data_IF_350222580670
#
_entry.id   IF_350222580670
#
_cell.length_a   1.000
_cell.length_b   1.000
_cell.length_c   1.000
_cell.angle_alpha   90.00
_cell.angle_beta   90.00
_cell.angle_gamma   90.00
#
_symmetry.space_group_name_H-M   'P 1'
#
loop_
_entity.id
_entity.type
_entity.pdbx_description
1 polymer ?
#
# COMPACT_ATOMS: atom_id res chain seq x y z
N UNK A 1 14.66 -0.79 12.47
CA UNK A 1 15.95 -1.38 11.77
C UNK A 1 16.03 -1.65 10.02
N UNK A 2 16.31 -0.51 9.12
CA UNK A 2 16.13 -0.66 8.73
C UNK A 2 17.82 -0.99 8.02
N UNK A 3 18.25 -1.52 8.51
CA UNK A 3 19.57 -2.41 8.04
C UNK A 3 19.24 -3.87 7.50
N UNK A 4 19.18 -4.01 6.00
CA UNK A 4 20.03 -5.32 5.62
C UNK A 4 19.29 -5.52 4.10
N UNK A 5 19.12 -4.61 3.61
CA UNK A 5 18.58 -4.70 2.14
C UNK A 5 19.84 -4.33 1.14
N UNK A 6 20.98 -3.61 1.45
CA UNK A 6 22.66 -3.07 0.61
C UNK A 6 23.11 -4.29 0.25
N UNK A 7 23.69 -5.34 1.30
CA UNK A 7 24.63 -6.40 0.39
C UNK A 7 23.77 -7.42 -0.20
N UNK A 8 22.85 -7.60 0.24
CA UNK A 8 21.58 -8.72 -0.67
C UNK A 8 22.16 -8.05 -2.29
N UNK A 9 21.76 -7.03 -2.53
CA UNK A 9 21.49 -6.53 -3.76
C UNK A 9 22.65 -6.42 -4.81
N UNK A 10 23.95 -6.51 -4.20
CA UNK A 10 25.11 -6.29 -4.91
C UNK A 10 25.46 -7.84 -5.54
N UNK A 11 24.96 -8.59 -4.60
CA UNK A 11 24.63 -10.16 -5.59
C UNK A 11 23.54 -11.16 -6.66
N UNK A 12 22.56 -10.36 -6.49
CA UNK A 12 21.93 -10.26 -7.26
C UNK A 12 21.89 -9.33 -8.92
N UNK A 13 22.90 -8.23 -8.63
CA UNK A 13 23.06 -7.14 -9.84
C UNK A 13 24.40 -7.84 -10.70
N UNK A 14 24.74 -9.04 -10.20
CA UNK A 14 25.30 -9.94 -11.63
C UNK A 14 24.59 -10.13 -12.91
N UNK A 15 23.71 -10.56 -13.16
CA UNK A 15 22.34 -10.60 -14.30
C UNK A 15 22.50 -9.16 -14.76
N UNK A 16 23.09 -8.24 -14.42
CA UNK A 16 23.35 -6.65 -15.82
C UNK A 16 24.43 -6.65 -15.65
N UNK A 17 25.10 -6.70 -17.35
CA UNK A 17 25.61 -5.80 -17.85
C UNK A 17 25.93 -4.26 -17.54
N UNK A 18 27.55 -4.22 -16.85
CA UNK A 18 27.19 -2.46 -16.77
C UNK A 18 26.25 -1.56 -17.43
N UNK A 19 25.28 -0.57 -17.02
CA UNK A 19 25.32 0.00 -15.91
C UNK A 19 23.89 -0.56 -15.04
N UNK A 20 24.11 -1.14 -13.25
CA UNK A 20 23.11 -1.11 -12.69
C UNK A 20 22.15 -0.02 -13.06
N UNK A 21 20.51 -0.45 -13.06
CA UNK A 21 19.25 0.56 -12.79
C UNK A 21 19.63 1.46 -11.88
N UNK A 22 18.73 2.61 -12.13
CA UNK A 22 19.53 3.53 -11.46
C UNK A 22 17.61 3.72 -10.09
N UNK A 23 17.36 2.61 -10.21
CA UNK A 23 16.32 2.73 -8.81
C UNK A 23 17.28 1.79 -7.71
N UNK A 24 18.49 0.59 -8.24
CA UNK A 24 18.93 -0.09 -7.71
C UNK A 24 20.69 0.91 -6.98
N UNK A 25 20.45 2.31 -7.44
CA UNK A 25 21.80 2.92 -7.63
C UNK A 25 21.91 3.73 -5.71
N UNK A 26 22.87 3.90 -5.30
CA UNK A 26 22.53 5.12 -4.13
C UNK A 26 22.47 6.15 -4.26
N UNK A 27 21.16 6.28 -3.55
CA UNK A 27 20.74 7.62 -3.23
C UNK A 27 21.73 8.71 -2.72
N UNK A 28 22.20 9.62 -3.51
CA UNK A 28 23.04 10.92 -3.21
C UNK A 28 22.13 12.24 -2.93
N UNK A 29 22.60 13.27 -1.99
CA UNK A 29 21.83 14.03 -1.95
C UNK A 29 22.40 14.85 -2.88
N UNK A 30 21.42 15.38 -4.25
CA UNK A 30 22.15 16.24 -5.34
C UNK A 30 22.23 17.66 -4.25
N UNK A 31 23.15 18.22 -5.02
CA UNK A 31 23.40 19.62 -4.45
C UNK A 31 22.24 20.58 -5.31
N UNK A 32 21.85 21.41 -4.45
CA UNK A 32 20.68 22.27 -4.93
C UNK A 32 21.06 23.19 -5.90
N UNK A 33 20.29 23.55 -7.05
CA UNK A 33 20.79 24.30 -8.67
C UNK A 33 20.17 25.52 -7.93
N UNK A 34 21.16 26.73 -8.05
CA UNK A 34 21.02 28.13 -8.26
C UNK A 34 19.87 28.27 -9.12
N UNK A 35 18.91 29.25 -8.88
CA UNK A 35 17.78 29.69 -10.36
C UNK A 35 18.01 31.07 -10.02
N UNK A 36 17.36 31.97 -11.28
CA UNK A 36 17.37 33.15 -11.51
C UNK A 36 16.41 33.96 -10.80
N UNK A 37 15.17 33.20 -10.40
CA UNK A 37 14.35 33.60 -9.49
C UNK A 37 14.50 32.84 -8.05
N UNK A 38 14.63 34.20 -7.63
CA UNK A 38 14.48 33.59 -6.00
C UNK A 38 13.65 33.73 -5.15
N UNK A 39 12.09 34.12 -5.73
CA UNK A 39 11.08 34.36 -4.63
C UNK A 39 10.20 33.41 -5.13
N UNK A 40 9.96 32.97 -6.51
CA UNK A 40 8.66 31.82 -6.79
C UNK A 40 9.16 30.65 -5.55
N UNK A 41 10.55 29.67 -5.68
CA UNK A 41 10.43 28.48 -4.88
C UNK A 41 10.39 28.86 -3.49
N UNK A 42 9.34 28.16 -3.03
CA UNK A 42 8.89 27.80 -1.35
C UNK A 42 9.86 27.14 -0.92
N UNK A 43 10.76 25.96 -1.30
CA UNK A 43 11.35 24.95 -0.94
C UNK A 43 12.11 24.68 -1.83
N UNK A 44 13.04 23.59 -0.91
CA UNK A 44 14.38 23.16 -2.26
C UNK A 44 14.08 22.38 -3.11
N UNK A 45 12.83 21.41 -3.35
CA UNK A 45 12.26 21.31 -4.55
C UNK A 45 11.51 21.88 -5.64
N UNK A 46 11.27 23.27 -5.57
CA UNK A 46 10.51 24.03 -6.45
C UNK A 46 11.87 24.58 -6.44
N UNK A 47 12.93 24.79 -5.88
CA UNK A 47 14.13 24.79 -7.01
C UNK A 47 15.25 24.20 -8.02
N UNK A 48 14.59 22.55 -7.92
CA UNK A 48 14.98 21.71 -8.88
C UNK A 48 14.23 22.31 -10.11
N UNK A 49 12.59 21.85 -9.53
CA UNK A 49 11.48 22.50 -11.02
C UNK A 49 12.09 23.91 -11.50
N UNK A 50 11.91 24.62 -10.95
CA UNK A 50 12.45 26.02 -11.58
C UNK A 50 13.71 26.34 -12.08
N UNK A 51 14.90 25.47 -11.70
CA UNK A 51 15.88 25.45 -12.32
C UNK A 51 15.96 24.96 -13.75
N UNK A 52 14.66 23.64 -13.94
CA UNK A 52 14.70 23.10 -15.12
C UNK A 52 13.23 23.99 -15.92
N UNK A 53 12.63 24.79 -16.10
CA UNK A 53 11.93 25.55 -16.39
C UNK A 53 13.18 26.57 -16.97
N UNK A 54 13.86 27.44 -15.85
CA UNK A 54 14.39 28.35 -16.28
C UNK A 54 15.34 28.00 -17.57
N UNK A 55 15.69 26.31 -17.67
CA UNK A 55 16.93 26.54 -18.83
C UNK A 55 15.83 25.98 -19.83
N UNK A 56 14.75 25.68 -19.63
CA UNK A 56 14.04 25.44 -21.17
C UNK A 56 13.56 27.32 -21.43
N UNK A 57 13.66 27.37 -21.03
CA UNK A 57 12.99 28.87 -21.00
C UNK A 57 11.86 29.28 -20.91
N UNK A 58 11.08 28.54 -19.71
CA UNK A 58 9.36 28.71 -19.35
C UNK A 58 9.72 29.29 -18.10
N UNK A 59 8.47 29.63 -18.04
CA UNK A 59 8.22 30.10 -16.62
C UNK A 59 6.86 29.50 -15.72
N UNK A 60 6.85 29.27 -14.55
CA UNK A 60 5.88 28.88 -14.05
C UNK A 60 4.43 29.20 -14.16
N UNK A 61 3.46 28.99 -13.63
CA UNK A 61 2.42 28.97 -14.53
C UNK A 61 1.46 29.59 -13.16
N UNK A 62 0.65 30.77 -12.43
CA UNK A 62 0.49 30.70 -11.71
C UNK A 62 -0.58 30.02 -10.88
N UNK A 63 -0.61 30.06 -9.06
CA UNK A 63 -1.95 29.21 -8.27
C UNK A 63 -3.32 29.25 -8.71
N UNK A 64 -4.07 28.76 -8.55
CA UNK A 64 -5.43 28.28 -9.01
C UNK A 64 -5.75 29.15 -7.84
N UNK A 65 -7.50 29.45 -8.23
CA UNK A 65 -8.23 29.86 -7.10
C UNK A 65 -8.31 29.44 -6.40
N UNK A 66 -8.98 30.17 -5.05
CA UNK A 66 -9.61 29.54 -3.95
C UNK A 66 -10.22 28.51 -4.25
N UNK A 67 -11.31 29.31 -4.70
CA UNK A 67 -12.10 28.04 -5.37
C UNK A 67 -11.96 26.57 -5.85
N UNK A 68 -11.39 27.04 -7.17
CA UNK A 68 -10.63 25.40 -7.80
C UNK A 68 -9.56 24.83 -6.71
N UNK A 69 -9.35 25.41 -5.95
CA UNK A 69 -8.10 24.11 -5.03
C UNK A 69 -9.39 23.53 -3.82
N UNK A 70 -9.90 24.31 -3.44
CA UNK A 70 -11.15 23.45 -2.06
C UNK A 70 -11.58 22.86 -2.49
N UNK A 71 -11.88 22.70 -4.00
CA UNK A 71 -13.08 21.66 -5.03
C UNK A 71 -12.06 20.42 -5.23
N UNK A 72 -11.01 20.76 -5.66
CA UNK A 72 -9.95 19.69 -6.42
C UNK A 72 -9.70 18.73 -4.57
N UNK A 73 -8.98 19.55 -3.63
CA UNK A 73 -9.01 18.75 -2.41
C UNK A 73 -9.81 17.96 -1.79
N UNK A 74 -11.01 18.26 -1.61
CA UNK A 74 -12.21 18.34 -0.96
C UNK A 74 -12.25 16.99 -1.47
N UNK A 75 -12.46 16.58 -3.62
CA UNK A 75 -12.65 15.71 -4.13
C UNK A 75 -11.19 13.86 -4.25
N UNK A 76 -10.04 14.65 -3.87
CA UNK A 76 -8.93 14.18 -3.57
C UNK A 76 -9.03 13.56 -1.95
N UNK A 77 -9.17 14.81 -1.07
CA UNK A 77 -8.50 13.81 0.32
C UNK A 77 -10.07 12.95 1.15
N UNK A 78 -11.68 13.47 0.39
CA UNK A 78 -12.55 12.82 1.02
C UNK A 78 -13.61 12.45 -0.10
N UNK A 79 -13.28 12.65 -1.57
CA UNK A 79 -13.90 11.53 -2.24
C UNK A 79 -15.45 12.58 -2.75
N UNK A 80 -15.62 13.42 -2.14
CA UNK A 80 -17.14 14.41 -2.08
C UNK A 80 -16.57 16.43 -2.22
N UNK A 81 -17.73 16.75 -3.00
CA UNK A 81 -17.67 18.07 -3.49
C UNK A 81 -17.54 19.01 -1.60
N UNK A 82 -16.90 20.40 -1.88
CA UNK A 82 -17.15 20.95 -0.35
C UNK A 82 -18.30 21.66 -0.35
N UNK A 83 -18.91 21.91 0.95
CA UNK A 83 -20.29 21.99 1.29
C UNK A 83 -19.82 23.73 1.26
N UNK A 84 -21.52 24.43 0.73
CA UNK A 84 -21.64 26.27 0.82
C UNK A 84 -20.68 26.60 1.94
N UNK A 85 -20.62 26.00 3.23
CA UNK A 85 -20.07 26.69 4.37
C UNK A 85 -18.68 26.52 4.26
N UNK A 86 -17.74 25.62 3.62
CA UNK A 86 -16.85 25.42 3.98
C UNK A 86 -15.87 26.16 2.43
N UNK A 87 -17.15 26.74 1.29
CA UNK A 87 -16.46 27.22 0.23
C UNK A 87 -16.23 28.88 1.00
N UNK A 88 -17.22 29.28 1.33
CA UNK A 88 -17.65 30.73 1.55
C UNK A 88 -16.63 31.01 3.09
N UNK A 89 -16.34 30.22 4.15
CA UNK A 89 -15.16 30.07 5.09
C UNK A 89 -14.00 30.12 4.30
N UNK A 90 -13.72 29.34 3.41
CA UNK A 90 -12.50 29.67 2.81
C UNK A 90 -12.09 30.72 1.84
N UNK A 91 -13.13 31.16 1.27
CA UNK A 91 -12.96 32.48 0.40
C UNK A 91 -12.72 33.73 1.24
N UNK A 92 -13.32 34.00 2.58
CA UNK A 92 -13.36 34.68 3.47
C UNK A 92 -12.27 34.28 4.57
N UNK A 93 -11.36 33.49 4.15
CA UNK A 93 -10.45 33.69 5.12
C UNK A 93 -9.35 34.85 5.00
N UNK A 94 -8.93 35.84 5.98
CA UNK A 94 -8.20 36.69 5.56
C UNK A 94 -6.87 36.40 5.93
N UNK A 95 -6.42 35.43 6.00
CA UNK A 95 -5.10 34.54 5.74
C UNK A 95 -4.24 34.68 4.59
N UNK A 96 -3.08 34.88 4.50
CA UNK A 96 -2.02 34.58 3.34
C UNK A 96 -2.83 32.80 2.48
N UNK A 97 -2.80 32.94 1.27
CA UNK A 97 -2.81 31.64 0.65
C UNK A 97 -2.81 30.43 1.12
N UNK A 98 -1.32 29.91 1.49
CA UNK A 98 -0.76 28.97 1.29
C UNK A 98 -1.38 28.60 2.73
N UNK A 99 -1.67 29.84 4.16
CA UNK A 99 -2.39 29.15 5.47
C UNK A 99 -3.52 29.11 5.58
N UNK A 100 -4.11 29.50 4.66
CA UNK A 100 -5.85 29.76 4.53
C UNK A 100 -6.03 28.24 3.96
N UNK A 101 -4.71 27.25 3.02
CA UNK A 101 -5.20 26.96 1.99
C UNK A 101 -4.77 25.40 3.18
N UNK A 102 -3.76 25.23 4.16
CA UNK A 102 -3.65 24.80 4.61
C UNK A 102 -4.13 24.42 5.90
N UNK A 103 -5.34 25.16 6.49
CA UNK A 103 -6.24 25.04 7.62
C UNK A 103 -7.05 23.96 6.53
N UNK A 104 -7.62 24.13 5.65
CA UNK A 104 -8.60 23.20 4.72
C UNK A 104 -7.88 21.93 4.46
N UNK A 105 -7.00 21.74 3.96
CA UNK A 105 -6.27 20.52 3.92
C UNK A 105 -6.39 19.72 5.42
N UNK A 106 -6.24 20.52 6.71
CA UNK A 106 -5.88 19.60 7.66
C UNK A 106 -7.27 19.33 8.18
N UNK A 107 -8.27 20.17 7.86
CA UNK A 107 -9.55 20.13 8.52
C UNK A 107 -10.39 18.56 7.90
N UNK A 108 -9.56 18.76 6.08
CA UNK A 108 -9.88 17.60 4.95
C UNK A 108 -9.68 16.23 6.02
N UNK A 109 -8.22 16.18 6.15
CA UNK A 109 -7.47 15.14 6.78
C UNK A 109 -8.01 14.56 8.15
N UNK A 110 -8.44 15.39 8.94
CA UNK A 110 -9.65 15.06 10.01
C UNK A 110 -10.62 14.59 10.14
N UNK A 111 -11.20 14.65 8.48
CA UNK A 111 -12.60 13.71 8.15
C UNK A 111 -12.63 12.67 8.41
N UNK A 112 -13.26 11.52 9.18
CA UNK A 112 -13.63 10.24 8.71
C UNK A 112 -13.93 9.34 7.25
N UNK A 113 -14.13 10.81 6.26
CA UNK A 113 -14.44 10.42 5.10
C UNK A 113 -12.88 10.40 4.27
N UNK A 114 -11.40 11.00 4.97
CA UNK A 114 -10.27 10.79 4.16
C UNK A 114 -9.72 9.41 4.47
N UNK A 115 -10.57 8.76 5.93
CA UNK A 115 -9.73 7.10 5.61
C UNK A 115 -10.52 6.34 4.55
N UNK A 116 -11.73 6.57 5.04
CA UNK A 116 -12.70 6.07 3.49
C UNK A 116 -12.36 5.92 1.92
N UNK A 117 -12.03 7.25 1.82
CA UNK A 117 -11.42 7.57 0.46
C UNK A 117 -10.15 7.06 -0.06
N UNK A 118 -9.39 7.45 1.26
CA UNK A 118 -7.93 6.52 0.52
C UNK A 118 -7.94 5.11 0.77
N UNK A 119 -8.17 4.44 1.57
CA UNK A 119 -8.59 2.99 1.68
C UNK A 119 -9.05 2.53 0.63
N UNK A 120 -9.87 3.13 -0.19
CA UNK A 120 -10.69 2.39 -1.60
C UNK A 120 -9.38 2.16 -2.70
N UNK A 121 -8.29 3.06 -2.62
CA UNK A 121 -6.40 3.30 -3.39
C UNK A 121 -6.04 2.07 -2.95
N UNK A 122 -5.63 1.95 -1.57
CA UNK A 122 -5.11 0.92 -0.63
C UNK A 122 -5.24 -0.66 -0.73
N UNK A 123 -6.70 -0.69 -0.97
CA UNK A 123 -7.72 -2.16 -1.04
C UNK A 123 -7.61 -2.06 -2.49
N UNK A 124 -7.81 -1.59 -3.74
CA UNK A 124 -7.52 -1.96 -4.76
C UNK A 124 -5.93 -2.35 -4.82
N UNK A 125 -4.72 -2.21 -4.43
CA UNK A 125 -3.52 -2.38 -4.11
C UNK A 125 -3.29 -4.00 -3.42
N UNK A 126 -4.07 -3.99 -2.13
CA UNK A 126 -3.99 -5.31 -1.60
C UNK A 126 -5.43 -6.13 -2.09
N UNK A 127 -5.74 -6.28 -3.22
CA UNK A 127 -6.44 -6.73 -4.01
C UNK A 127 -7.79 -7.34 -3.02
N UNK A 128 -8.79 -6.39 -2.34
CA UNK A 128 -9.12 -6.45 -1.51
C UNK A 128 -10.83 -6.78 -2.54
N UNK A 129 -11.08 -7.74 -1.93
CA UNK A 129 -12.75 -8.21 -2.14
C UNK A 129 -13.32 -9.14 -0.95
N UNK A 130 -14.84 -8.56 -1.07
CA UNK A 130 -16.20 -9.07 0.24
C UNK A 130 -15.95 -11.24 -0.31
N UNK A 131 -15.24 -11.27 -1.74
CA UNK A 131 -15.87 -12.85 -1.79
C UNK A 131 -13.89 -12.78 -2.61
N UNK A 132 -13.74 -14.86 -2.58
CA UNK A 132 -12.90 -14.77 -3.33
C UNK A 132 -13.04 -15.38 -4.61
N UNK A 133 -12.52 -15.25 -5.52
CA UNK A 133 -12.43 -15.36 -7.20
C UNK A 133 -11.63 -16.80 -7.70
N UNK A 134 -11.14 -16.28 -8.82
CA UNK A 134 -10.83 -17.63 -9.70
C UNK A 134 -11.56 -18.51 -10.62
N UNK A 135 -12.21 -19.35 -9.95
CA UNK A 135 -12.78 -20.27 -10.64
C UNK A 135 -14.32 -20.71 -9.91
N UNK A 136 -14.48 -20.02 -8.87
CA UNK A 136 -15.99 -20.23 -8.20
C UNK A 136 -15.60 -19.12 -6.95
N UNK A 137 -17.08 -18.37 -7.39
CA UNK A 137 -17.43 -16.97 -6.53
C UNK A 137 -17.83 -17.48 -4.83
N UNK A 138 -16.86 -17.44 -4.21
CA UNK A 138 -17.10 -17.78 -2.55
C UNK A 138 -17.14 -16.19 -1.70
N UNK A 139 -18.19 -16.45 -0.34
CA UNK A 139 -17.70 -15.20 0.32
C UNK A 139 -17.01 -14.79 1.52
N UNK A 140 -16.27 -14.01 1.33
CA UNK A 140 -14.95 -13.34 2.56
C UNK A 140 -15.76 -12.99 3.60
N UNK A 141 -16.43 -14.12 4.40
CA UNK A 141 -17.69 -13.32 5.19
C UNK A 141 -16.90 -12.10 6.97
N UNK A 142 -15.89 -12.35 6.41
CA UNK A 142 -14.83 -11.08 7.55
C UNK A 142 -13.68 -10.77 6.80
N UNK A 143 -13.83 -10.16 5.64
CA UNK A 143 -12.97 -9.37 4.85
C UNK A 143 -13.06 -7.93 5.09
N UNK A 144 -14.58 -7.39 5.92
CA UNK A 144 -15.08 -6.22 6.45
C UNK A 144 -13.86 -6.08 7.21
N UNK A 145 -13.86 -6.86 8.27
CA UNK A 145 -12.69 -6.22 9.35
C UNK A 145 -11.58 -5.64 8.51
N UNK A 146 -11.10 -6.31 7.44
CA UNK A 146 -9.80 -5.71 7.52
C UNK A 146 -9.76 -3.91 6.52
N UNK A 147 -10.95 -3.92 5.73
CA UNK A 147 -11.49 -3.07 5.14
C UNK A 147 -11.32 -1.84 5.91
N UNK A 148 -11.84 -1.98 7.13
CA UNK A 148 -12.49 -1.26 8.50
C UNK A 148 -11.13 -0.87 8.96
N UNK A 149 -10.07 -2.01 9.50
CA UNK A 149 -8.56 -2.01 9.49
C UNK A 149 -8.02 -0.59 8.94
N UNK A 150 -7.88 -1.08 7.51
CA UNK A 150 -7.35 0.28 6.71
C UNK A 150 -8.22 1.53 6.79
N UNK A 151 -9.13 2.08 7.05
CA UNK A 151 -9.88 2.80 7.14
C UNK A 151 -9.60 3.56 8.15
N UNK A 152 -9.68 3.00 9.34
CA UNK A 152 -8.96 2.90 11.08
C UNK A 152 -7.75 3.28 10.63
N UNK A 153 -6.74 2.80 10.27
CA UNK A 153 -5.17 2.83 10.37
C UNK A 153 -4.80 4.26 9.26
N UNK A 154 -5.84 4.68 8.45
CA UNK A 154 -5.39 6.19 7.63
C UNK A 154 -6.22 7.03 8.60
N UNK A 155 -6.99 7.14 9.38
CA UNK A 155 -7.87 7.87 9.86
C UNK A 155 -6.99 8.43 11.30
N UNK A 156 -6.40 7.07 11.76
CA UNK A 156 -5.62 7.40 12.88
C UNK A 156 -4.08 7.65 12.57
N UNK A 157 -3.93 8.43 11.25
CA UNK A 157 -2.41 8.73 11.02
C UNK A 157 -1.26 7.39 11.35
N UNK A 158 -1.57 6.32 11.18
CA UNK A 158 -0.50 5.11 11.77
C UNK A 158 0.45 5.08 10.98
N UNK A 159 1.43 5.31 11.54
CA UNK A 159 2.89 5.53 11.02
C UNK A 159 2.93 4.26 10.17
N UNK A 160 3.59 4.62 8.76
CA UNK A 160 3.57 3.90 7.69
C UNK A 160 4.41 2.33 7.73
N UNK A 161 5.55 2.75 8.94
CA UNK A 161 6.05 1.38 9.14
C UNK A 161 5.76 0.54 9.60
N UNK A 162 4.66 0.98 10.86
CA UNK A 162 3.48 0.46 11.49
C UNK A 162 2.61 -0.43 10.87
N UNK A 163 2.24 0.47 9.87
CA UNK A 163 1.22 0.11 9.40
C UNK A 163 1.62 -1.25 8.17
N UNK A 164 2.33 -1.43 7.20
CA UNK A 164 3.34 -1.97 6.85
C UNK A 164 3.90 -3.22 7.34
N UNK A 165 4.23 -3.23 8.66
CA UNK A 165 4.74 -4.43 9.26
C UNK A 165 3.28 -5.34 10.19
N UNK A 166 2.39 -4.58 10.40
CA UNK A 166 1.40 -5.41 10.58
C UNK A 166 0.03 -5.65 9.53
N UNK A 167 0.86 -5.72 8.46
CA UNK A 167 0.07 -6.38 7.38
C UNK A 167 1.16 -7.85 6.74
N UNK A 168 2.43 -7.57 7.22
CA UNK A 168 2.96 -8.85 7.06
C UNK A 168 3.11 -10.13 8.22
N UNK A 169 3.26 -9.13 9.41
CA UNK A 169 3.94 -9.75 10.39
C UNK A 169 2.88 -9.62 11.90
N UNK A 170 1.52 -8.73 11.71
CA UNK A 170 1.43 -8.57 12.57
C UNK A 170 0.82 -9.09 13.82
N UNK A 171 0.36 -10.66 13.48
CA UNK A 171 0.58 -12.01 14.56
C UNK A 171 1.31 -11.95 15.41
N UNK A 172 2.65 -11.87 14.93
CA UNK A 172 4.01 -11.92 15.55
C UNK A 172 4.77 -10.64 16.37
N UNK A 173 3.73 -9.44 16.07
CA UNK A 173 4.19 -8.31 17.03
C UNK A 173 3.84 -8.32 18.06
N UNK A 174 4.59 -8.15 19.33
CA UNK A 174 4.38 -7.76 20.39
C UNK A 174 3.31 -7.05 20.76
N UNK A 175 2.24 -7.34 21.19
CA UNK A 175 1.02 -6.35 21.71
C UNK A 175 1.22 -5.84 22.82
N UNK A 176 0.86 -5.02 23.49
CA UNK A 176 0.08 -4.47 24.79
C UNK A 176 -0.83 -4.46 25.53
N UNK A 177 -2.03 -4.79 24.75
CA UNK A 177 -3.25 -4.47 25.31
C UNK A 177 -3.81 -5.43 24.31
N UNK A 178 -5.22 -5.91 24.85
CA UNK A 178 -6.07 -7.11 23.70
C UNK A 178 -6.40 -6.41 22.52
N UNK A 179 -7.10 -5.17 22.43
CA UNK A 179 -7.14 -4.26 21.57
C UNK A 179 -5.78 -4.05 20.45
N UNK A 180 -4.86 -3.96 21.07
CA UNK A 180 -3.39 -3.66 19.68
C UNK A 180 -3.04 -4.93 19.14
N UNK A 181 -3.64 -6.30 19.91
CA UNK A 181 -2.99 -7.52 19.55
C UNK A 181 -4.41 -8.17 18.51
N UNK A 182 -5.62 -7.71 18.55
CA UNK A 182 -6.90 -7.94 17.78
C UNK A 182 -6.50 -6.93 16.17
N UNK A 183 -5.69 -5.94 16.56
CA UNK A 183 -5.91 -4.97 15.36
C UNK A 183 -4.72 -5.58 14.48
N UNK A 184 -3.38 -5.58 15.19
CA UNK A 184 -2.59 -6.16 14.39
C UNK A 184 -3.00 -7.85 14.06
N UNK A 185 -3.79 -8.46 14.09
CA UNK A 185 -3.87 -9.92 13.36
C UNK A 185 -4.64 -9.22 12.56
N UNK A 186 -5.83 -8.60 13.06
CA UNK A 186 -6.65 -7.87 11.61
C UNK A 186 -5.78 -7.88 10.47
N UNK A 187 -4.67 -6.66 10.30
CA UNK A 187 -3.82 -6.28 9.75
C UNK A 187 -3.00 -7.42 9.03
N UNK A 188 -2.99 -8.19 9.47
CA UNK A 188 -2.02 -9.69 9.07
C UNK A 188 -2.99 -10.33 7.99
N UNK A 189 -4.54 -9.72 7.60
CA UNK A 189 -5.30 -10.44 6.98
C UNK A 189 -5.55 -10.04 5.42
N UNK A 190 -4.42 -9.36 5.26
CA UNK A 190 -3.89 -9.06 4.10
C UNK A 190 -3.40 -9.83 3.45
N UNK A 191 -2.71 -11.12 3.98
CA UNK A 191 -2.21 -12.14 3.13
C UNK A 191 -2.63 -13.44 3.02
N UNK A 192 -3.82 -13.04 3.62
CA UNK A 192 -5.46 -14.23 3.21
C UNK A 192 -6.28 -13.98 2.44
N UNK A 193 -6.17 -12.55 2.39
CA UNK A 193 -6.99 -12.37 0.84
C UNK A 193 -6.17 -12.36 -0.30
N UNK A 194 -7.15 -12.50 -1.23
CA UNK A 194 -6.58 -12.49 -2.75
C UNK A 194 -7.47 -13.94 -3.42
N UNK A 195 -7.03 -14.02 -4.84
CA UNK A 195 -7.95 -14.70 -5.65
C UNK A 195 -7.12 -15.98 -5.50
N UNK A 196 -8.33 -17.06 -5.22
CA UNK A 196 -8.08 -18.00 -4.59
C UNK A 196 -8.26 -19.52 -5.61
N UNK A 197 -7.52 -20.70 -5.81
CA UNK A 197 -8.79 -21.55 -6.71
C UNK A 197 -8.90 -22.71 -5.77
N UNK A 198 -10.30 -22.40 -4.62
CA UNK A 198 -10.73 -22.72 -3.82
C UNK A 198 -11.10 -24.80 -4.46
N UNK A 199 -11.33 -24.57 -5.72
CA UNK A 199 -12.05 -26.14 -6.38
C UNK A 199 -10.58 -26.70 -7.02
N UNK A 200 -9.78 -25.97 -6.62
CA UNK A 200 -8.47 -27.15 -6.50
C UNK A 200 -8.28 -28.23 -5.74
N UNK A 201 -8.01 -29.43 -6.19
CA UNK A 201 -8.04 -30.64 -6.50
C UNK A 201 -7.03 -31.36 -5.33
N UNK A 202 -5.47 -30.47 -6.15
CA UNK A 202 -4.36 -30.98 -5.32
C UNK A 202 -4.59 -29.54 -4.34
N UNK A 203 -4.05 -30.49 -2.77
CA UNK A 203 -4.05 -29.92 -1.83
C UNK A 203 -2.43 -29.13 -1.20
N UNK A 204 -1.56 -29.46 -2.47
CA UNK A 204 -0.51 -28.93 -2.26
C UNK A 204 -0.47 -27.95 -3.35
N UNK A 205 -0.65 -27.65 -4.81
CA UNK A 205 -1.18 -26.72 -5.52
C UNK A 205 -1.86 -25.61 -4.86
N UNK A 206 -3.21 -25.58 -4.01
CA UNK A 206 -4.00 -25.17 -3.62
C UNK A 206 -2.99 -24.00 -2.60
N UNK A 207 -2.08 -24.45 -1.82
CA UNK A 207 -1.04 -24.40 -1.19
C UNK A 207 0.00 -22.92 -1.69
N UNK A 208 0.21 -23.55 -2.66
CA UNK A 208 1.82 -23.12 -3.49
C UNK A 208 1.03 -21.88 -4.16
N UNK A 209 -0.17 -21.90 -4.84
CA UNK A 209 -0.88 -20.52 -5.71
C UNK A 209 -1.26 -19.74 -4.20
N UNK A 210 -1.26 -20.16 -3.32
CA UNK A 210 -1.55 -19.23 -2.42
C UNK A 210 -0.44 -18.00 -1.80
N UNK A 211 0.96 -19.26 -1.58
CA UNK A 211 2.40 -18.63 -1.41
C UNK A 211 2.45 -18.06 -2.46
N UNK A 212 2.55 -17.81 -4.06
CA UNK A 212 2.60 -17.59 -5.10
C UNK A 212 1.82 -15.67 -5.21
N UNK A 213 0.44 -15.34 -4.51
CA UNK A 213 -0.28 -15.17 -4.37
C UNK A 213 0.28 -13.86 -3.33
N UNK A 214 0.73 -14.68 -2.13
CA UNK A 214 1.68 -13.88 -1.50
C UNK A 214 2.81 -13.06 -1.85
N UNK A 215 3.48 -13.96 -2.12
CA UNK A 215 4.60 -13.30 -2.89
C UNK A 215 4.55 -11.72 -3.99
N UNK A 216 3.29 -12.09 -4.51
CA UNK A 216 2.86 -10.96 -5.64
C UNK A 216 2.35 -10.14 -4.97
N UNK A 217 1.36 -9.76 -4.10
CA UNK A 217 0.92 -8.57 -3.30
C UNK A 217 2.21 -8.32 -2.58
N UNK A 218 2.77 -8.90 -1.54
CA UNK A 218 4.27 -8.13 -0.87
C UNK A 218 4.93 -7.17 -1.56
N UNK A 219 5.07 -8.07 -2.82
CA UNK A 219 6.56 -7.61 -3.61
C UNK A 219 5.69 -6.35 -4.65
N UNK A 220 4.54 -6.21 -4.93
CA UNK A 220 3.94 -5.28 -5.56
C UNK A 220 3.44 -3.88 -4.65
N UNK A 221 3.14 -4.26 -3.53
CA UNK A 221 2.14 -3.18 -2.58
C UNK A 221 3.53 -2.40 -1.55
N UNK A 222 4.71 -3.47 -1.52
CA UNK A 222 5.64 -2.41 -0.49
C UNK A 222 7.03 -2.51 -1.34
N UNK A 223 7.31 -3.20 -2.25
CA UNK A 223 8.47 -2.92 -2.88
C UNK A 223 8.60 -2.34 -4.45
N UNK A 224 7.11 -2.20 -5.01
CA UNK A 224 7.16 -2.06 -6.04
C UNK A 224 7.77 -2.26 -6.99
N UNK A 225 7.94 -4.01 -7.27
CA UNK A 225 8.66 -4.93 -8.00
C UNK A 225 7.76 -6.29 -8.42
N UNK A 226 8.06 -6.58 -9.38
CA UNK A 226 7.02 -8.21 -9.74
C UNK A 226 7.60 -9.37 -9.70
N UNK A 227 8.18 -9.79 -8.14
CA UNK A 227 8.97 -11.20 -7.92
C UNK A 227 8.39 -12.03 -8.09
N UNK A 228 6.93 -12.34 -8.26
CA UNK A 228 6.09 -13.46 -8.92
C UNK A 228 6.64 -14.18 -10.12
N UNK A 229 7.48 -12.94 -11.28
CA UNK A 229 7.34 -13.33 -12.47
C UNK A 229 8.67 -14.62 -12.48
N UNK A 230 9.65 -14.11 -11.56
CA UNK A 230 10.71 -15.01 -10.91
C UNK A 230 10.35 -16.25 -10.73
N UNK A 231 8.84 -16.99 -10.54
CA UNK A 231 8.83 -18.51 -10.63
C UNK A 231 8.97 -19.45 -11.35
N UNK A 232 9.31 -18.92 -12.68
CA UNK A 232 9.64 -19.80 -13.61
C UNK A 232 11.03 -19.69 -14.40
N UNK A 233 11.68 -18.53 -14.10
CA UNK A 233 12.80 -18.15 -14.56
C UNK A 233 13.20 -17.03 -14.02
N UNK A 234 13.95 -16.27 -14.22
CA UNK A 234 15.10 -15.20 -13.43
C UNK A 234 14.34 -14.12 -13.91
N UNK A 235 13.38 -13.09 -13.03
CA UNK A 235 13.18 -11.94 -13.38
C UNK A 235 13.64 -11.54 -14.54
N UNK A 236 12.66 -11.05 -15.31
CA UNK A 236 13.23 -10.52 -17.13
C UNK A 236 14.13 -9.23 -16.49
N UNK A 237 13.65 -8.20 -16.18
CA UNK A 237 14.59 -6.48 -16.00
C UNK A 237 14.75 -6.56 -14.36
N UNK A 238 14.88 -7.67 -13.34
CA UNK A 238 14.81 -7.03 -11.91
C UNK A 238 16.31 -7.71 -11.36
N UNK A 239 17.05 -7.52 -10.68
CA UNK A 239 18.15 -7.90 -10.10
C UNK A 239 17.30 -9.24 -9.09
N UNK A 240 16.49 -10.39 -9.62
CA UNK A 240 15.82 -11.49 -8.75
C UNK A 240 16.10 -12.37 -9.66
N UNK A 241 16.29 -13.59 -8.76
CA UNK A 241 16.68 -14.61 -9.77
C UNK A 241 15.64 -15.31 -9.32
N UNK A 242 15.08 -16.64 -9.79
CA UNK A 242 14.36 -17.81 -9.41
C UNK A 242 14.49 -18.30 -7.94
N UNK A 243 16.15 -18.89 -7.53
CA UNK A 243 16.39 -18.93 -6.64
C UNK A 243 15.96 -17.99 -5.23
N UNK A 244 16.03 -16.79 -5.42
CA UNK A 244 15.29 -15.67 -4.95
C UNK A 244 13.91 -15.71 -4.62
N UNK A 245 13.45 -15.88 -5.45
CA UNK A 245 11.75 -16.52 -5.65
C UNK A 245 11.08 -17.64 -4.46
N UNK A 246 12.46 -18.89 -5.12
CA UNK A 246 11.69 -19.71 -4.22
C UNK A 246 12.44 -20.11 -2.92
N UNK A 247 13.34 -18.77 -2.35
CA UNK A 247 13.79 -18.91 -0.57
C UNK A 247 12.48 -17.84 -0.12
N UNK A 248 12.08 -16.82 -0.83
CA UNK A 248 10.80 -16.43 0.02
C UNK A 248 9.34 -17.50 -0.17
N UNK A 249 9.20 -18.48 -1.57
CA UNK A 249 8.36 -19.32 -1.24
C UNK A 249 8.38 -20.19 -0.29
N UNK A 250 9.83 -20.71 0.34
CA UNK A 250 9.81 -21.42 2.06
C UNK A 250 9.37 -20.75 2.88
N UNK A 251 9.73 -19.15 2.91
CA UNK A 251 8.66 -18.37 4.18
C UNK A 251 7.60 -18.50 4.11
N UNK A 252 6.97 -18.16 3.23
CA UNK A 252 5.43 -18.20 2.92
C UNK A 252 4.79 -19.35 2.82
N UNK A 253 5.63 -20.46 2.53
CA UNK A 253 4.92 -22.09 2.85
C UNK A 253 4.85 -22.08 4.10
N UNK A 254 5.68 -22.04 4.91
CA UNK A 254 5.62 -21.96 6.39
C UNK A 254 4.46 -21.30 6.98
N UNK A 255 3.51 -20.74 6.63
CA UNK A 255 3.10 -19.94 7.27
C UNK A 255 1.65 -20.61 7.07
N UNK A 256 0.44 -20.63 8.21
CA UNK A 256 -0.82 -21.12 8.04
C UNK A 256 -1.84 -19.81 8.13
N UNK A 257 -2.57 -20.05 6.17
CA UNK A 257 -3.20 -18.85 6.46
C UNK A 257 -4.66 -19.09 6.54
N UNK A 258 -5.39 -19.13 7.24
CA UNK A 258 -6.58 -18.86 8.00
C UNK A 258 -7.75 -17.99 7.14
N UNK A 259 -8.23 -18.16 6.09
CA UNK A 259 -9.29 -17.56 5.26
C UNK A 259 -10.37 -17.89 5.77
N UNK A 260 -11.27 -18.68 6.49
CA UNK A 260 -12.32 -19.26 6.64
C UNK A 260 -13.36 -20.18 5.57
N UNK A 261 -12.47 -19.53 4.39
CA UNK A 261 -13.05 -20.76 3.26
C UNK A 261 -12.41 -21.86 2.77
N UNK A 262 -13.09 -22.95 3.16
CA UNK A 262 -11.92 -24.70 2.84
C UNK A 262 -12.23 -24.79 1.42
N UNK A 263 -11.08 -25.32 1.48
CA UNK A 263 -11.04 -26.22 -0.26
C UNK A 263 -12.07 -26.95 0.01
N UNK A 264 -12.31 -27.48 -1.44
CA UNK A 264 -12.90 -28.08 -1.82
C UNK A 264 -13.16 -29.87 -1.22
N UNK A 265 -11.90 -30.17 -1.60
CA UNK A 265 -11.82 -31.22 -0.64
C UNK A 265 -11.73 -31.40 0.79
N UNK A 266 -12.02 -30.16 1.66
CA UNK A 266 -12.50 -30.10 2.96
C UNK A 266 -14.23 -30.11 3.15
N UNK A 267 -15.08 -29.62 1.78
CA UNK A 267 -16.44 -30.00 1.57
C UNK A 267 -17.48 -31.09 2.20
N UNK A 268 -16.19 -32.05 2.80
CA UNK A 268 -17.60 -33.00 3.24
C UNK A 268 -18.72 -32.53 3.91
N UNK A 269 -18.60 -30.96 4.55
CA UNK A 269 -19.90 -30.96 5.19
C UNK A 269 -20.83 -29.42 4.63
N UNK A 270 -20.95 -29.33 3.39
CA UNK A 270 -21.06 -28.37 2.71
C UNK A 270 -21.62 -26.64 3.04
N UNK A 271 -20.46 -26.55 3.98
CA UNK A 271 -20.85 -24.80 4.44
C UNK A 271 -19.69 -24.24 3.76
N UNK A 272 -20.36 -22.44 3.19
CA UNK A 272 -18.80 -21.41 2.63
C UNK A 272 -17.89 -21.24 3.85
N UNK A 273 -18.10 -21.43 5.05
CA UNK A 273 -17.41 -21.29 6.30
C UNK A 273 -16.70 -22.25 7.19
N UNK A 274 -15.64 -22.71 7.45
CA UNK A 274 -15.08 -23.27 8.19
C UNK A 274 -14.65 -22.73 9.60
N UNK A 275 -15.00 -22.41 10.47
CA UNK A 275 -14.82 -21.85 11.89
C UNK A 275 -13.36 -22.70 12.09
N UNK A 276 -13.18 -23.66 12.12
CA UNK A 276 -11.52 -24.21 12.31
C UNK A 276 -10.55 -23.26 11.45
N UNK A 277 -11.03 -23.16 10.32
CA UNK A 277 -10.18 -22.82 9.56
C UNK A 277 -10.15 -21.02 9.47
N UNK A 278 -10.36 -20.44 10.75
CA UNK A 278 -10.38 -19.23 10.91
C UNK A 278 -9.51 -18.63 12.10
N UNK A 279 -8.80 -17.32 12.74
CA UNK A 279 -8.40 -17.08 13.54
C UNK A 279 -9.06 -16.66 14.10
N UNK A 280 -9.12 -16.72 15.52
CA UNK A 280 -9.93 -16.38 16.63
C UNK A 280 -9.39 -14.93 17.10
N UNK A 281 -10.11 -13.87 17.22
CA UNK A 281 -9.81 -12.43 17.73
C UNK A 281 -9.88 -12.62 19.01
N UNK A 282 -9.12 -12.18 19.77
CA UNK A 282 -8.99 -11.82 21.31
C UNK A 282 -9.51 -10.62 21.71
N UNK A 283 -10.43 -11.18 22.74
CA UNK A 283 -11.63 -10.29 23.31
C UNK A 283 -11.23 -9.30 24.60
#
# INVERSE_FOLDING_TARGET
MFLLLAPVCAQSAEKYENPTPWSYQRLLRPSIPATKDTTWPKDDLDRFILARLEKENLRPIGDASRAILIRRASFDLRGLPPSQTEIDAFLRDPSPDDLAFAKVVETLLQSERFGERWARHWLDVVRYADSVGRVWNAPFLYAARYRDWVIDSLNADKPYNRFVAEQIAGDLIPAKTVLQRRDQIVGTGMLALGSMNVQEGSYEQYILDQVDDQIDVVSRAFLGITIACARCHDHKTEPVSQKDYYALAGIFYSSRTLSGTPNRNDEARGGYVSPEALVDLPT
#
